data_IF_242187788417
#
_entry.id   IF_242187788417
#
_cell.length_a   1.000
_cell.length_b   1.000
_cell.length_c   1.000
_cell.angle_alpha   90.00
_cell.angle_beta   90.00
_cell.angle_gamma   90.00
#
_symmetry.space_group_name_H-M   'P 1'
#
loop_
_entity.id
_entity.type
_entity.pdbx_description
1 polymer ?
#
# COMPACT_ATOMS: atom_id res chain seq x y z
N UNK A 1 18.76 5.59 9.94
CA UNK A 1 17.86 4.05 10.06
C UNK A 1 16.24 4.62 9.83
N UNK A 2 15.79 4.71 8.91
CA UNK A 2 14.62 4.39 8.84
C UNK A 2 13.64 3.46 9.41
N UNK A 3 13.06 3.69 10.16
CA UNK A 3 12.36 2.04 10.47
C UNK A 3 11.30 1.96 9.19
N UNK A 4 10.84 0.80 9.51
CA UNK A 4 9.78 0.20 8.08
C UNK A 4 8.74 0.44 8.17
N UNK A 5 8.24 1.56 9.09
CA UNK A 5 6.98 2.69 9.61
C UNK A 5 6.93 3.86 8.65
N UNK A 6 8.30 4.25 8.61
CA UNK A 6 8.91 5.45 8.19
C UNK A 6 8.72 5.51 6.58
N UNK A 7 9.31 4.41 5.95
CA UNK A 7 9.50 3.80 4.27
C UNK A 7 7.98 4.07 3.53
N UNK A 8 7.25 2.95 5.15
CA UNK A 8 5.60 2.61 4.41
C UNK A 8 4.58 4.33 4.24
N UNK A 9 4.88 5.01 5.43
CA UNK A 9 4.77 6.22 5.52
C UNK A 9 5.04 6.54 3.80
N UNK A 10 6.08 7.55 3.67
CA UNK A 10 6.71 7.35 2.57
C UNK A 10 6.27 7.22 0.91
N UNK A 11 5.99 5.53 1.07
CA UNK A 11 5.36 4.94 -0.46
C UNK A 11 3.78 5.82 -0.17
N UNK A 12 3.08 5.40 1.34
CA UNK A 12 1.45 6.22 1.01
C UNK A 12 1.54 7.54 0.72
N UNK A 13 2.14 8.17 1.04
CA UNK A 13 2.48 9.68 0.87
C UNK A 13 2.68 9.83 -0.77
N UNK A 14 3.86 9.28 -1.26
CA UNK A 14 4.00 9.18 -2.56
C UNK A 14 2.38 9.06 -3.38
N UNK A 15 1.95 7.88 -3.37
CA UNK A 15 0.92 7.53 -4.11
C UNK A 15 -0.27 8.17 -3.56
N UNK A 16 -0.67 8.97 -2.75
CA UNK A 16 -1.95 9.62 -2.53
C UNK A 16 -1.09 10.76 -3.38
N UNK A 17 0.28 11.56 -4.08
CA UNK A 17 0.49 12.72 -4.30
C UNK A 17 0.37 12.62 -5.85
N UNK A 18 0.49 10.96 -6.41
CA UNK A 18 0.32 10.74 -7.84
C UNK A 18 -1.24 11.31 -8.38
N UNK A 19 -1.80 12.38 -9.06
CA UNK A 19 -2.79 12.87 -9.20
C UNK A 19 -3.21 12.55 -10.29
N UNK A 20 -2.50 10.83 -11.34
CA UNK A 20 -3.79 10.13 -12.32
C UNK A 20 -3.91 8.80 -11.54
N UNK A 21 -3.30 8.61 -10.53
CA UNK A 21 -4.08 7.59 -9.30
C UNK A 21 -4.74 7.70 -8.82
N UNK A 22 -4.80 9.40 -8.19
CA UNK A 22 -5.81 9.94 -7.68
C UNK A 22 -7.05 10.05 -8.18
N UNK A 23 -7.17 10.57 -9.11
CA UNK A 23 -8.04 10.86 -10.35
C UNK A 23 -8.86 9.21 -11.12
N UNK A 24 -7.79 8.13 -11.56
CA UNK A 24 -8.54 7.23 -11.53
C UNK A 24 -9.13 6.28 -10.40
N UNK A 25 -8.93 6.51 -9.14
CA UNK A 25 -9.55 6.46 -7.50
C UNK A 25 -10.30 7.10 -7.33
N UNK A 26 -11.16 8.30 -8.03
CA UNK A 26 -12.24 9.25 -7.88
C UNK A 26 -11.67 10.27 -6.70
N UNK A 27 -10.39 10.38 -6.60
CA UNK A 27 -9.79 11.44 -5.51
C UNK A 27 -9.87 10.46 -4.50
N UNK A 28 -10.20 10.01 -3.25
CA UNK A 28 -9.76 9.74 -2.14
C UNK A 28 -10.22 8.35 -1.89
N UNK A 29 -9.79 7.31 -3.11
CA UNK A 29 -9.83 5.79 -2.77
C UNK A 29 -8.35 4.97 -2.66
N UNK A 30 -7.47 5.99 -2.26
CA UNK A 30 -6.06 5.74 -0.97
C UNK A 30 -6.64 5.53 0.05
N UNK A 31 -6.88 4.39 1.18
CA UNK A 31 -6.81 4.19 2.34
C UNK A 31 -6.04 2.96 2.65
N UNK A 32 -5.56 3.73 3.80
CA UNK A 32 -5.06 2.93 4.57
C UNK A 32 -5.40 1.79 5.21
N UNK A 33 -6.75 1.61 5.69
CA UNK A 33 -7.61 0.36 5.85
C UNK A 33 -8.92 0.45 5.18
N UNK A 34 -9.79 -1.01 4.64
CA UNK A 34 -11.01 -0.43 4.09
C UNK A 34 -12.08 -0.26 5.49
N UNK A 35 -12.85 0.43 4.79
CA UNK A 35 -13.87 0.89 5.59
C UNK A 35 -14.79 0.12 5.19
N UNK A 36 -16.21 -0.08 5.89
CA UNK A 36 -17.22 -1.26 5.51
C UNK A 36 -18.14 -0.57 4.37
N UNK A 37 -18.25 0.81 4.15
CA UNK A 37 -19.31 1.95 3.26
C UNK A 37 -17.73 1.91 2.29
N UNK A 38 -17.08 1.67 1.80
CA UNK A 38 -16.01 2.54 0.91
C UNK A 38 -16.29 2.33 -0.24
N UNK A 39 -16.25 3.68 -1.16
CA UNK A 39 -16.43 4.15 -2.30
C UNK A 39 -15.57 3.26 -3.21
N UNK A 40 -16.24 2.46 -4.64
CA UNK A 40 -15.28 1.99 -5.42
C UNK A 40 -14.91 3.00 -6.85
N UNK A 41 -13.78 3.20 -7.28
CA UNK A 41 -12.96 1.94 -7.00
C UNK A 41 -11.86 2.14 -5.84
N UNK A 42 -11.50 1.73 -4.84
CA UNK A 42 -10.32 1.94 -3.60
C UNK A 42 -9.23 1.14 -3.73
N UNK A 43 -7.91 1.34 -3.34
CA UNK A 43 -6.61 0.23 -2.45
C UNK A 43 -6.61 0.90 -1.44
N UNK A 44 -6.01 -0.13 -1.13
CA UNK A 44 -5.60 -0.56 0.80
C UNK A 44 -4.26 -0.92 1.05
N UNK A 45 -3.43 -0.33 2.10
CA UNK A 45 -2.02 -0.83 1.83
C UNK A 45 -2.50 -2.18 3.34
N UNK A 46 -1.79 -3.40 3.30
CA UNK A 46 -1.78 -4.32 4.23
C UNK A 46 -1.03 -4.23 4.85
N UNK A 47 -0.77 -5.01 5.99
CA UNK A 47 0.25 -4.82 6.70
C UNK A 47 2.02 -5.59 6.54
N UNK A 48 3.03 -4.56 6.53
CA UNK A 48 4.07 -5.39 6.29
C UNK A 48 4.78 -5.96 6.94
N UNK A 49 4.42 -7.42 6.77
CA UNK A 49 5.23 -8.17 7.44
C UNK A 49 7.09 -8.29 6.86
N UNK A 50 7.52 -8.45 8.02
CA UNK A 50 9.09 -8.68 7.86
C UNK A 50 9.24 -9.86 7.03
N UNK A 51 10.14 -10.21 5.77
CA UNK A 51 9.46 -11.28 4.99
C UNK A 51 11.40 -11.67 4.97
N UNK A 52 11.49 -12.86 5.68
CA UNK A 52 12.72 -13.87 5.39
C UNK A 52 12.71 -14.80 4.37
N UNK A 53 13.20 -14.44 3.33
CA UNK A 53 13.91 -14.84 2.37
C UNK A 53 15.63 -15.25 2.05
N UNK A 54 15.32 -16.17 3.54
CA UNK A 54 16.73 -16.30 3.73
C UNK A 54 17.19 -17.73 2.88
N UNK A 55 18.59 -17.53 2.19
CA UNK A 55 18.93 -18.44 1.84
C UNK A 55 20.45 -18.03 2.24
N UNK A 56 20.79 -17.27 3.43
CA UNK A 56 22.26 -16.80 3.72
C UNK A 56 22.42 -15.75 4.48
N UNK A 57 21.56 -15.66 5.96
CA UNK A 57 22.17 -14.71 6.89
C UNK A 57 22.62 -13.14 5.92
N UNK A 58 22.17 -12.22 5.75
CA UNK A 58 22.59 -10.86 6.34
C UNK A 58 20.82 -9.83 5.26
N UNK A 59 19.53 -10.39 6.22
CA UNK A 59 18.53 -10.03 5.60
C UNK A 59 17.65 -8.97 6.91
N UNK A 60 18.23 -8.65 7.05
CA UNK A 60 17.19 -7.49 8.17
C UNK A 60 16.61 -6.66 8.12
N UNK A 61 16.66 -6.10 6.64
CA UNK A 61 16.08 -4.90 6.27
C UNK A 61 14.67 -4.85 5.56
N UNK A 62 14.64 -6.10 4.85
CA UNK A 62 13.88 -6.63 3.88
C UNK A 62 11.84 -6.02 4.11
N UNK A 63 11.74 -5.25 3.33
CA UNK A 63 9.88 -5.21 3.82
C UNK A 63 9.01 -5.38 2.82
N UNK A 64 7.85 -6.45 3.00
CA UNK A 64 7.12 -6.89 1.71
C UNK A 64 5.69 -6.02 2.46
N UNK A 65 5.66 -4.78 1.19
CA UNK A 65 4.43 -4.53 1.24
C UNK A 65 3.05 -5.01 0.16
N UNK A 66 1.56 -5.55 1.19
CA UNK A 66 1.01 -5.67 -0.05
C UNK A 66 -0.05 -4.54 -0.20
N UNK A 67 -0.77 -4.57 -1.44
CA UNK A 67 -1.70 -3.86 -1.84
C UNK A 67 -2.89 -4.13 -2.27
N UNK A 68 -3.77 -4.08 -1.82
CA UNK A 68 -5.32 -4.63 -2.37
C UNK A 68 -5.25 -3.27 -2.83
N UNK A 69 -6.32 -3.97 -4.33
CA UNK A 69 -6.98 -2.99 -5.20
C UNK A 69 -8.68 -3.68 -5.28
N UNK A 70 -9.16 -2.63 -5.10
CA UNK A 70 -10.90 -3.07 -4.87
C UNK A 70 -11.41 -2.40 -6.40
N UNK A 71 -12.27 -2.83 -6.77
CA UNK A 71 -12.82 -2.41 -8.14
C UNK A 71 -14.21 -3.14 -8.44
N UNK A 72 -15.50 -2.13 -8.24
CA UNK A 72 -16.51 -2.94 -9.43
C UNK A 72 -16.63 -2.92 -10.88
N UNK A 73 -15.49 -2.83 -11.85
CA UNK A 73 -15.70 -3.14 -12.99
C UNK A 73 -15.15 -4.45 -12.64
N UNK A 74 -15.80 -4.76 -13.99
CA UNK A 74 -15.30 -6.25 -14.23
C UNK A 74 -14.90 -5.83 -15.69
N UNK A 75 -13.85 -6.91 -15.04
CA UNK A 75 -12.06 -6.49 -16.17
C UNK A 75 -12.62 -6.85 -17.94
#
# INVERSE_FOLDING_TARGET
MTAPDDLLQALFQRLKSDAKLTALLGGAGLLERATENAAFPYVTCGHTSAFNQDTGADNDADQLVTLHVWSKAQG
#
